data_IF_704881353650
#
_entry.id   IF_704881353650
#
_cell.length_a   1.000
_cell.length_b   1.000
_cell.length_c   1.000
_cell.angle_alpha   90.00
_cell.angle_beta   90.00
_cell.angle_gamma   90.00
#
_symmetry.space_group_name_H-M   'P 1'
#
loop_
_entity.id
_entity.type
_entity.pdbx_description
1 polymer ?
#
# COMPACT_ATOMS: atom_id res chain seq x y z
N UNK A 1 -12.31 -1.17 2.17
CA UNK A 1 -12.04 -1.02 0.54
C UNK A 1 -11.09 -1.69 0.81
N UNK A 2 -9.78 -0.90 1.95
CA UNK A 2 -8.60 -1.75 2.30
C UNK A 2 -8.62 -2.77 2.96
N UNK A 3 -9.25 -3.11 3.95
CA UNK A 3 -9.37 -4.96 4.34
C UNK A 3 -9.92 -6.05 3.23
N UNK A 4 -11.19 -5.56 2.42
CA UNK A 4 -11.59 -6.15 1.65
C UNK A 4 -10.16 -6.53 0.52
N UNK A 5 -9.79 -5.90 0.21
CA UNK A 5 -8.59 -6.15 -0.85
C UNK A 5 -6.96 -6.98 -0.02
N UNK A 6 -6.88 -6.60 1.59
CA UNK A 6 -5.99 -7.63 1.95
C UNK A 6 -6.83 -8.80 1.81
N UNK A 7 -7.98 -8.94 2.53
CA UNK A 7 -8.53 -10.29 2.30
C UNK A 7 -8.42 -11.32 0.91
N UNK A 8 -8.69 -10.55 -0.40
CA UNK A 8 -8.51 -10.81 -1.31
C UNK A 8 -7.30 -11.56 -1.71
N UNK A 9 -5.97 -9.95 -1.14
CA UNK A 9 -4.85 -10.74 -0.97
C UNK A 9 -4.30 -12.29 -0.87
N UNK A 10 -4.80 -12.29 0.48
CA UNK A 10 -4.71 -12.98 1.30
C UNK A 10 -5.04 -14.49 0.87
N UNK A 11 -6.36 -14.38 0.44
CA UNK A 11 -7.01 -15.49 -0.76
C UNK A 11 -6.24 -15.76 -1.64
N UNK A 12 -5.97 -14.73 -2.59
CA UNK A 12 -5.10 -15.13 -3.42
C UNK A 12 -3.90 -16.19 -3.51
N UNK A 13 -2.68 -15.21 -2.28
CA UNK A 13 -1.71 -16.34 -1.93
C UNK A 13 -1.94 -17.71 -1.26
N UNK A 14 -2.97 -18.00 -0.75
CA UNK A 14 -3.22 -18.79 -0.31
C UNK A 14 -3.40 -20.47 -1.42
N UNK A 15 -4.14 -19.60 -2.73
CA UNK A 15 -4.80 -20.26 -3.65
C UNK A 15 -3.75 -20.75 -4.47
N UNK A 16 -3.03 -19.55 -4.93
CA UNK A 16 -1.55 -19.86 -5.00
C UNK A 16 -0.27 -20.75 -4.29
N UNK A 17 -0.16 -20.84 -2.93
CA UNK A 17 0.02 -22.08 -2.05
C UNK A 17 -0.66 -23.75 -2.13
N UNK A 18 -1.14 -23.89 -3.35
CA UNK A 18 -2.03 -24.87 -3.14
C UNK A 18 -1.38 -26.30 -4.25
N UNK A 19 -1.10 -26.96 -3.65
CA UNK A 19 -0.18 -28.13 -4.17
C UNK A 19 -1.25 -28.73 -4.98
N UNK A 20 -2.39 -29.26 -4.73
CA UNK A 20 -3.62 -29.96 -5.92
C UNK A 20 -3.57 -29.62 -6.76
N UNK A 21 -3.65 -27.99 -7.43
CA UNK A 21 -3.38 -27.57 -8.60
C UNK A 21 -3.06 -26.65 -8.97
N UNK A 22 -2.29 -26.42 -9.97
CA UNK A 22 -1.19 -25.39 -9.89
C UNK A 22 -2.16 -24.59 -10.51
N UNK A 23 -2.57 -23.49 -10.37
CA UNK A 23 -3.30 -22.56 -11.41
C UNK A 23 -2.79 -21.55 -11.90
N UNK A 24 -1.28 -21.44 -11.73
CA UNK A 24 -0.24 -20.63 -12.62
C UNK A 24 0.60 -21.64 -13.07
N UNK A 25 0.44 -21.50 -14.76
CA UNK A 25 1.64 -21.97 -15.72
C UNK A 25 3.28 -21.72 -15.34
N UNK A 26 3.27 -21.39 -13.99
CA UNK A 26 4.92 -20.95 -13.84
C UNK A 26 5.51 -22.22 -13.45
N UNK A 27 6.65 -23.11 -14.00
CA UNK A 27 7.53 -24.00 -13.66
C UNK A 27 8.05 -23.78 -12.54
N UNK A 28 8.37 -24.85 -11.50
CA UNK A 28 8.99 -24.38 -10.61
C UNK A 28 8.21 -23.27 -9.40
N UNK A 29 7.28 -22.97 -9.99
CA UNK A 29 5.90 -22.15 -8.67
C UNK A 29 6.35 -22.73 -7.18
N UNK A 30 6.31 -23.90 -6.62
CA UNK A 30 6.55 -24.05 -5.17
C UNK A 30 7.99 -23.34 -4.77
N UNK A 31 9.18 -23.51 -5.58
CA UNK A 31 10.48 -23.31 -5.01
C UNK A 31 10.74 -21.60 -4.72
N UNK A 32 9.87 -21.02 -5.83
CA UNK A 32 9.88 -19.74 -5.88
C UNK A 32 8.84 -19.41 -4.97
N UNK A 33 7.73 -19.72 -4.57
CA UNK A 33 7.15 -19.00 -3.25
C UNK A 33 7.82 -19.64 -1.94
N UNK A 34 8.98 -20.64 -1.85
CA UNK A 34 9.51 -20.74 -0.83
C UNK A 34 10.99 -19.54 -0.64
N UNK A 35 11.71 -19.77 -1.76
CA UNK A 35 12.39 -18.51 -2.06
C UNK A 35 11.97 -17.19 -1.39
N UNK A 36 10.76 -16.85 -1.78
CA UNK A 36 10.14 -15.93 -1.25
C UNK A 36 9.65 -15.31 0.14
N UNK A 37 9.61 -16.78 0.58
CA UNK A 37 9.02 -16.75 1.89
C UNK A 37 10.23 -16.36 2.70
N UNK A 38 11.32 -16.72 2.41
CA UNK A 38 12.70 -16.75 2.78
C UNK A 38 13.42 -15.47 3.42
N UNK A 39 13.27 -14.35 1.72
CA UNK A 39 13.50 -13.40 1.40
C UNK A 39 12.84 -12.26 2.73
N UNK A 40 11.52 -12.31 2.03
CA UNK A 40 10.39 -11.18 2.37
C UNK A 40 10.21 -11.70 3.82
N UNK A 41 10.52 -13.08 4.53
CA UNK A 41 9.91 -13.04 5.77
C UNK A 41 8.08 -13.15 5.92
N UNK A 42 7.72 -13.76 4.63
CA UNK A 42 6.56 -14.21 4.75
C UNK A 42 5.48 -13.25 3.85
N UNK A 43 5.22 -11.95 4.16
CA UNK A 43 4.63 -11.13 2.95
C UNK A 43 5.50 -10.19 2.34
N UNK A 44 5.28 -10.40 0.96
CA UNK A 44 6.37 -10.17 -0.42
C UNK A 44 5.47 -8.27 -0.68
N UNK A 45 4.64 -8.40 0.06
CA UNK A 45 3.31 -7.09 -0.51
C UNK A 45 2.62 -6.59 0.52
N UNK A 46 3.64 -5.98 1.52
CA UNK A 46 2.47 -5.51 2.98
C UNK A 46 1.94 -4.53 2.34
N UNK A 47 0.04 -4.02 2.38
CA UNK A 47 -0.30 -2.75 2.56
C UNK A 47 -1.00 -1.65 3.65
N UNK A 48 -0.75 -0.72 3.11
CA UNK A 48 -0.58 0.28 4.48
C UNK A 48 0.29 0.91 4.20
N UNK A 49 0.41 2.23 5.13
CA UNK A 49 1.29 3.54 5.10
C UNK A 49 2.30 2.46 6.36
N UNK A 50 2.09 2.21 7.38
CA UNK A 50 2.55 1.81 8.66
C UNK A 50 3.51 0.78 8.18
N UNK A 51 3.51 -0.10 7.90
CA UNK A 51 3.83 -1.36 7.21
C UNK A 51 4.68 -1.18 6.30
N UNK A 52 4.73 -0.11 5.14
CA UNK A 52 5.63 0.76 3.77
C UNK A 52 6.53 2.27 4.82
N UNK A 53 6.25 2.80 5.97
CA UNK A 53 6.64 3.43 6.38
C UNK A 53 8.18 3.69 5.93
N UNK A 54 9.06 2.58 6.94
CA UNK A 54 10.46 2.49 6.40
C UNK A 54 10.72 2.68 5.06
N UNK A 55 10.41 2.12 3.70
CA UNK A 55 10.83 1.71 2.31
C UNK A 55 10.55 3.21 1.86
N UNK A 56 9.45 3.72 2.40
CA UNK A 56 8.71 4.82 1.71
C UNK A 56 9.84 6.20 2.29
N UNK A 57 10.02 6.09 3.55
CA UNK A 57 11.49 7.34 3.92
C UNK A 57 12.13 7.05 3.30
N UNK A 58 13.08 5.89 3.22
CA UNK A 58 14.03 5.77 2.50
C UNK A 58 14.09 6.12 0.91
N UNK A 59 12.94 5.73 0.48
CA UNK A 59 12.83 5.96 -1.08
C UNK A 59 12.81 7.78 -1.46
N UNK A 60 11.43 8.44 -0.34
CA UNK A 60 11.67 9.73 -0.56
C UNK A 60 13.22 10.75 -0.46
N UNK A 61 13.81 9.88 1.03
CA UNK A 61 15.44 10.24 0.65
C UNK A 61 16.13 10.65 -0.31
N UNK A 62 16.25 8.99 -1.15
CA UNK A 62 16.89 8.95 -2.25
C UNK A 62 16.37 10.10 -3.48
N UNK A 63 15.47 10.04 -3.51
CA UNK A 63 14.59 10.78 -4.60
C UNK A 63 14.93 12.44 -3.83
N UNK A 64 14.95 12.64 -3.11
CA UNK A 64 15.58 14.25 -2.86
C UNK A 64 17.14 14.31 -3.07
N UNK A 65 17.62 13.58 -2.27
CA UNK A 65 19.02 13.33 -3.18
C UNK A 65 19.44 13.11 -4.32
N UNK A 66 18.61 12.91 -5.19
CA UNK A 66 18.71 12.61 -7.15
C UNK A 66 18.03 13.82 -7.42
N UNK A 67 17.87 14.83 -6.77
CA UNK A 67 16.82 16.12 -6.92
C UNK A 67 15.52 15.64 -7.80
N UNK A 68 15.03 14.34 -7.76
CA UNK A 68 13.78 13.43 -8.02
C UNK A 68 12.64 14.46 -8.05
N UNK A 69 11.92 14.97 -6.79
CA UNK A 69 10.41 15.47 -6.74
C UNK A 69 10.25 15.12 -4.61
N UNK A 70 9.58 16.67 -4.26
CA UNK A 70 9.21 16.54 -2.74
C UNK A 70 8.29 15.76 -2.64
N UNK A 71 8.39 15.32 -1.38
CA UNK A 71 7.70 14.59 -0.10
C UNK A 71 6.17 14.82 -0.46
N UNK A 72 5.63 16.12 0.11
CA UNK A 72 4.38 16.88 0.17
C UNK A 72 3.91 16.41 -1.16
N UNK A 73 3.97 16.51 -1.97
CA UNK A 73 2.98 15.85 -3.73
C UNK A 73 3.12 14.79 -4.45
N UNK A 74 4.00 14.00 -3.58
CA UNK A 74 3.89 12.23 -4.20
C UNK A 74 2.60 11.71 -4.04
N UNK A 75 1.79 11.96 -3.21
CA UNK A 75 0.55 11.32 -2.07
C UNK A 75 -0.12 12.80 -2.85
N UNK A 76 -1.47 12.18 -3.86
CA UNK A 76 -2.89 13.06 -4.11
C UNK A 76 -3.28 12.65 -2.38
N UNK A 77 -4.10 14.02 -2.25
CA UNK A 77 -4.53 14.18 -1.15
C UNK A 77 -5.80 12.89 -1.23
N UNK A 78 -6.22 11.85 -0.29
CA UNK A 78 -7.19 10.85 -0.37
C UNK A 78 -8.45 11.51 0.18
N UNK A 79 -9.26 12.38 -0.79
CA UNK A 79 -10.71 13.04 -0.61
C UNK A 79 -11.58 12.52 -0.36
N UNK A 80 -11.64 11.08 0.39
CA UNK A 80 -12.90 10.47 0.73
C UNK A 80 -13.88 11.31 1.05
N UNK A 81 -15.21 11.91 0.28
CA UNK A 81 -16.10 12.38 0.59
C UNK A 81 -16.59 11.51 1.80
N UNK A 82 -16.81 11.43 2.96
CA UNK A 82 -17.66 10.86 3.90
C UNK A 82 -18.86 12.22 4.01
N UNK A 83 -19.59 11.45 3.40
CA UNK A 83 -21.12 12.59 3.24
C UNK A 83 -21.88 11.74 3.61
N UNK A 84 -22.10 11.75 5.56
CA UNK A 84 -23.48 11.92 6.40
C UNK A 84 -23.38 12.60 7.19
N UNK A 85 -23.84 14.02 7.04
CA UNK A 85 -24.44 14.78 8.22
C UNK A 85 -23.84 15.35 9.73
N UNK A 86 -24.04 16.62 9.53
CA UNK A 86 -24.24 17.05 10.83
C UNK A 86 -23.01 17.26 11.60
N UNK A 87 -22.28 18.14 12.23
CA UNK A 87 -22.52 20.35 12.50
C UNK A 87 -21.60 20.67 13.01
N UNK A 88 -21.65 22.16 12.77
CA UNK A 88 -20.76 22.83 13.31
C UNK A 88 -19.01 23.12 13.43
N UNK A 89 -18.24 23.98 13.59
CA UNK A 89 -18.03 25.31 13.78
C UNK A 89 -17.00 26.42 13.00
N UNK A 90 -17.63 27.18 12.04
CA UNK A 90 -16.83 28.32 12.25
C UNK A 90 -15.31 28.71 12.66
N UNK A 91 -14.91 29.59 11.53
CA UNK A 91 -13.22 30.34 11.79
C UNK A 91 -13.51 31.77 10.95
N UNK A 92 -14.32 32.72 10.95
CA UNK A 92 -14.02 33.92 10.99
C UNK A 92 -13.39 34.48 9.73
N UNK A 93 -13.83 35.30 8.43
CA UNK A 93 -13.83 36.20 8.30
C UNK A 93 -12.61 37.18 8.28
N UNK A 94 -11.87 37.71 7.15
CA UNK A 94 -11.37 39.38 6.62
C UNK A 94 -10.90 38.78 5.13
N UNK A 95 -11.41 38.96 4.59
CA UNK A 95 -11.35 40.61 3.27
C UNK A 95 -9.58 41.16 3.66
N UNK A 96 -8.75 41.32 2.76
CA UNK A 96 -7.83 42.37 2.11
C UNK A 96 -7.66 42.05 0.83
N UNK A 97 -8.26 42.49 0.20
CA UNK A 97 -7.92 43.37 -1.68
C UNK A 97 -7.01 42.28 -2.28
#
# INVERSE_FOLDING_TARGET
>A
MFNALNDSRDLALRRMKAPETHRYMLPFLPSYLEEINDIFDGDSWPYGLEANRKPLEALVTYLEDQAMIPLEELFAPIYGRISRGNHYTVCYWLVFV
#
